data_IF_724352370627
#
_entry.id   IF_724352370627
#
_cell.length_a   1.000
_cell.length_b   1.000
_cell.length_c   1.000
_cell.angle_alpha   90.00
_cell.angle_beta   90.00
_cell.angle_gamma   90.00
#
_symmetry.space_group_name_H-M   'P 1'
#
loop_
_entity.id
_entity.type
_entity.pdbx_description
1 polymer ?
#
# COMPACT_ATOMS: atom_id res chain seq x y z
N UNK A 1 -14.12 5.00 7.39
CA UNK A 1 -13.05 5.58 7.05
C UNK A 1 -12.31 4.66 7.26
N UNK A 2 -10.74 4.40 5.96
CA UNK A 2 -9.68 3.29 6.69
C UNK A 2 -8.73 4.46 6.88
N UNK A 3 -9.04 6.08 6.52
CA UNK A 3 -7.62 6.86 6.66
C UNK A 3 -8.50 7.79 7.85
N UNK A 4 -7.42 8.27 8.49
CA UNK A 4 -7.31 9.88 9.32
C UNK A 4 -7.37 10.98 8.72
N UNK A 5 -7.54 12.16 9.43
CA UNK A 5 -7.90 13.42 8.55
C UNK A 5 -7.35 14.38 9.89
N UNK A 6 -6.69 15.25 9.71
CA UNK A 6 -6.27 16.28 10.70
C UNK A 6 -6.52 17.67 9.53
N UNK A 7 -6.76 19.19 11.14
CA UNK A 7 -6.93 20.46 10.15
C UNK A 7 -5.46 20.69 9.87
N UNK A 8 -5.51 21.04 8.33
CA UNK A 8 -4.18 21.86 7.87
C UNK A 8 -4.60 23.19 8.09
N UNK A 9 -4.85 23.74 7.49
CA UNK A 9 -5.49 25.26 7.60
C UNK A 9 -7.12 25.55 7.49
N UNK A 10 -7.58 27.20 7.22
CA UNK A 10 -8.64 27.17 7.15
C UNK A 10 -9.68 26.45 6.77
N UNK A 11 -9.18 25.90 4.99
CA UNK A 11 -10.02 25.99 4.21
C UNK A 11 -9.64 24.04 3.60
N UNK A 12 -8.58 23.68 4.35
CA UNK A 12 -8.08 22.07 4.19
C UNK A 12 -7.99 21.05 5.68
N UNK A 13 -8.49 19.29 5.23
CA UNK A 13 -7.66 18.67 5.94
C UNK A 13 -6.61 17.98 5.34
N UNK A 14 -5.58 17.52 5.76
CA UNK A 14 -4.73 16.43 5.54
C UNK A 14 -5.15 15.19 6.07
N UNK A 15 -5.06 14.14 5.15
CA UNK A 15 -5.29 13.11 5.56
C UNK A 15 -4.09 11.94 4.87
N UNK A 16 -3.76 11.52 6.28
CA UNK A 16 -2.75 10.25 6.19
C UNK A 16 -3.17 8.78 6.75
N UNK A 17 -2.97 8.17 5.73
CA UNK A 17 -2.73 6.55 5.59
C UNK A 17 -1.67 5.73 5.34
N UNK A 18 -1.42 4.34 6.05
CA UNK A 18 -0.64 3.54 6.19
C UNK A 18 -0.96 2.41 6.31
N UNK A 19 -0.05 1.64 5.49
CA UNK A 19 -0.48 -0.03 5.59
C UNK A 19 1.25 -0.85 5.48
N UNK A 20 1.17 -1.32 6.00
CA UNK A 20 1.94 -2.88 6.08
C UNK A 20 1.68 -3.89 4.82
N UNK A 21 2.33 -4.48 4.15
CA UNK A 21 2.38 -5.10 3.24
C UNK A 21 3.49 -6.53 3.28
N UNK A 22 3.45 -6.76 4.05
CA UNK A 22 5.13 -7.47 4.58
C UNK A 22 4.96 -8.88 3.72
N UNK A 23 4.00 -10.07 4.34
CA UNK A 23 3.70 -11.44 3.78
C UNK A 23 3.53 -11.64 2.36
N UNK A 24 2.69 -10.49 1.47
CA UNK A 24 2.73 -10.47 0.51
C UNK A 24 3.79 -10.38 -0.59
N UNK A 25 4.52 -9.61 -0.16
CA UNK A 25 5.76 -8.78 -0.69
C UNK A 25 6.85 -9.94 -0.48
N UNK A 26 7.21 -10.80 0.87
CA UNK A 26 7.34 -12.22 0.44
C UNK A 26 7.72 -13.09 -0.31
N UNK A 27 6.43 -13.29 -0.73
CA UNK A 27 6.07 -14.47 -1.47
C UNK A 27 6.12 -14.06 -3.05
N UNK A 28 5.36 -12.74 -3.31
CA UNK A 28 5.33 -12.12 -4.81
C UNK A 28 6.01 -10.31 -4.33
N UNK A 29 7.21 -10.09 -4.19
CA UNK A 29 7.63 -8.60 -3.76
C UNK A 29 6.90 -7.50 -4.62
N UNK A 30 6.81 -7.69 -6.19
CA UNK A 30 6.71 -6.77 -7.26
C UNK A 30 4.74 -6.75 -6.98
N UNK A 31 4.08 -7.33 -6.73
CA UNK A 31 2.91 -7.55 -6.67
C UNK A 31 1.95 -7.33 -5.64
N UNK A 32 2.87 -7.84 -4.33
CA UNK A 32 2.60 -7.74 -2.97
C UNK A 32 3.31 -6.25 -2.93
N UNK A 33 3.96 -5.68 -2.90
CA UNK A 33 4.07 -4.24 -2.69
C UNK A 33 3.68 -3.07 -3.62
N UNK A 34 3.07 -3.55 -4.72
CA UNK A 34 2.10 -2.73 -5.41
C UNK A 34 1.03 -2.56 -5.04
N UNK A 35 0.76 -3.69 -4.00
CA UNK A 35 -1.24 -3.79 -3.47
C UNK A 35 -0.95 -2.77 -2.15
N UNK A 36 0.37 -3.10 -1.99
CA UNK A 36 0.39 -2.45 -0.47
C UNK A 36 0.38 -0.81 -1.01
N UNK A 37 1.03 -0.12 -2.05
CA UNK A 37 1.35 1.27 -2.52
C UNK A 37 -0.30 1.86 -2.57
N UNK A 38 -0.94 0.93 -3.52
CA UNK A 38 -2.22 0.99 -4.37
C UNK A 38 -3.35 1.08 -3.22
N UNK A 39 -3.15 0.28 -1.90
CA UNK A 39 -4.24 0.08 -1.10
C UNK A 39 -4.27 0.99 -0.72
N UNK A 40 -3.17 1.98 0.08
CA UNK A 40 -3.36 3.43 0.94
C UNK A 40 -3.68 4.62 0.22
N UNK A 41 -3.19 4.51 -1.33
CA UNK A 41 -3.60 5.09 -2.34
C UNK A 41 -5.39 5.31 -2.58
N UNK A 42 -5.71 4.29 -2.33
CA UNK A 42 -7.34 3.89 -2.24
C UNK A 42 -7.94 4.66 -1.74
N UNK A 43 -7.49 4.18 -0.12
CA UNK A 43 -7.98 4.70 1.47
C UNK A 43 -8.08 6.14 0.92
N UNK A 44 -7.11 6.72 0.35
CA UNK A 44 -7.15 8.21 0.98
C UNK A 44 -7.68 8.74 -0.36
N UNK A 45 -7.93 8.01 -1.52
CA UNK A 45 -9.00 8.37 -2.84
C UNK A 45 -10.94 8.30 -1.64
N UNK A 46 -10.94 7.06 -0.95
CA UNK A 46 -12.39 6.85 -0.55
C UNK A 46 -12.45 7.61 1.10
N UNK A 47 -11.41 8.32 1.61
CA UNK A 47 -11.85 9.19 2.36
C UNK A 47 -12.71 10.45 2.51
N UNK A 48 -13.96 10.33 3.37
CA UNK A 48 -15.18 11.10 2.89
C UNK A 48 -15.73 10.81 1.49
N UNK A 49 -15.57 12.81 1.05
CA UNK A 49 -15.99 13.19 -0.53
C UNK A 49 -14.92 12.73 -1.39
N UNK A 50 -14.04 12.11 -1.49
CA UNK A 50 -12.60 12.12 -1.77
C UNK A 50 -11.58 13.03 -1.83
N UNK A 51 -10.56 12.31 -0.76
CA UNK A 51 -9.40 13.24 -0.42
C UNK A 51 -7.87 12.88 -2.22
N UNK A 52 -7.54 14.00 -2.32
CA UNK A 52 -6.65 14.10 -3.66
C UNK A 52 -5.35 13.59 -2.86
N UNK A 53 -5.25 12.41 -3.48
CA UNK A 53 -3.39 12.16 -2.76
C UNK A 53 -2.28 12.70 -3.76
N UNK A 54 -1.34 13.26 -2.38
CA UNK A 54 -0.58 14.66 -2.81
C UNK A 54 0.88 14.12 -2.97
N UNK A 55 1.43 13.10 -1.89
CA UNK A 55 2.49 12.21 -2.20
C UNK A 55 2.33 11.07 -1.44
N UNK A 56 3.48 10.27 -1.50
CA UNK A 56 3.71 8.47 -1.25
C UNK A 56 4.94 8.81 0.13
N UNK A 57 4.70 7.79 1.25
CA UNK A 57 6.00 7.65 1.71
C UNK A 57 6.24 6.13 1.89
N UNK A 58 7.68 5.57 2.01
CA UNK A 58 7.81 4.01 2.47
C UNK A 58 8.68 4.04 3.73
N UNK A 59 8.62 2.86 4.09
CA UNK A 59 9.89 2.49 4.80
C UNK A 59 9.63 0.58 4.46
N UNK A 60 11.61 0.36 4.71
CA UNK A 60 11.48 -1.09 4.48
C UNK A 60 12.67 -0.92 4.86
N UNK A 61 12.12 -2.29 5.31
CA UNK A 61 13.89 -2.97 6.30
C UNK A 61 13.71 -4.43 5.45
N UNK A 62 14.83 -4.57 5.03
CA UNK A 62 15.42 -6.13 4.57
C UNK A 62 16.67 -6.73 5.38
N UNK A 63 17.21 -8.28 4.84
CA UNK A 63 17.93 -8.40 5.59
C UNK A 63 19.01 -8.14 4.10
N UNK A 64 20.15 -7.93 4.76
CA UNK A 64 21.45 -7.80 3.57
C UNK A 64 21.31 -8.38 2.39
N UNK A 65 21.60 -7.30 0.75
CA UNK A 65 21.49 -8.25 0.04
C UNK A 65 22.17 -8.63 -0.55
N UNK A 66 23.49 -8.85 -0.32
CA UNK A 66 24.37 -9.78 -0.14
C UNK A 66 24.63 -10.89 0.00
N UNK A 67 23.55 -11.03 1.35
CA UNK A 67 23.34 -12.78 1.90
C UNK A 67 22.87 -13.16 0.95
N UNK A 68 23.32 -14.66 0.71
CA UNK A 68 23.55 -15.23 -0.60
C UNK A 68 22.77 -16.58 0.24
N UNK A 69 22.86 -16.73 1.64
CA UNK A 69 22.63 -18.23 2.26
C UNK A 69 20.87 -18.69 2.34
N UNK A 70 20.78 -19.54 0.96
CA UNK A 70 19.10 -19.90 1.11
C UNK A 70 18.45 -19.96 2.67
N UNK A 71 17.26 -19.69 2.20
CA UNK A 71 16.26 -19.84 3.92
C UNK A 71 15.06 -20.41 3.70
N UNK A 72 14.66 -21.38 4.03
CA UNK A 72 13.77 -22.43 3.94
C UNK A 72 12.40 -22.18 4.44
N UNK A 73 11.35 -22.22 4.43
CA UNK A 73 9.60 -22.64 4.58
C UNK A 73 9.51 -23.75 5.54
N UNK A 74 10.39 -24.59 5.07
CA UNK A 74 10.02 -26.10 5.76
C UNK A 74 11.46 -26.63 6.10
N UNK A 75 10.98 -27.68 7.23
CA UNK A 75 12.89 -28.41 7.80
C UNK A 75 13.45 -29.25 6.71
N UNK A 76 12.48 -29.58 5.78
CA UNK A 76 13.00 -30.79 4.87
C UNK A 76 13.80 -30.04 4.02
N UNK A 77 13.80 -28.78 4.02
CA UNK A 77 14.64 -27.61 2.57
C UNK A 77 14.08 -27.63 1.18
N UNK A 78 12.72 -27.93 1.09
CA UNK A 78 12.17 -28.27 -0.14
C UNK A 78 11.49 -27.08 -0.71
N UNK A 79 10.70 -26.17 0.03
CA UNK A 79 10.56 -24.60 -0.25
C UNK A 79 11.77 -23.10 0.18
N UNK A 80 12.58 -23.11 -0.89
CA UNK A 80 13.20 -22.04 -0.62
C UNK A 80 12.64 -20.72 -0.52
N UNK A 81 13.16 -19.54 0.28
CA UNK A 81 12.35 -18.46 0.30
C UNK A 81 13.15 -17.59 -0.81
N UNK A 82 12.65 -16.11 -1.18
CA UNK A 82 13.27 -15.77 -1.96
C UNK A 82 14.68 -15.10 -1.07
N UNK A 83 15.30 -14.34 -1.93
CA UNK A 83 16.60 -13.97 -1.36
C UNK A 83 16.06 -12.60 -1.33
N UNK A 84 16.75 -11.71 -0.37
CA UNK A 84 17.06 -10.58 0.50
C UNK A 84 17.18 -9.48 -0.87
N UNK A 85 18.02 -9.94 -2.10
CA UNK A 85 18.22 -9.08 -3.23
C UNK A 85 17.08 -9.19 -3.68
N UNK A 86 16.83 -10.07 -4.30
CA UNK A 86 15.20 -10.40 -5.10
C UNK A 86 13.94 -9.90 -4.51
N UNK A 87 13.60 -9.98 -3.16
CA UNK A 87 12.97 -9.13 -1.97
C UNK A 87 12.53 -7.71 -2.55
N UNK A 88 13.94 -6.70 -2.32
CA UNK A 88 14.38 -5.98 -1.87
C UNK A 88 14.05 -4.78 -3.45
N UNK A 89 14.53 -5.59 -4.53
CA UNK A 89 14.23 -4.94 -5.79
C UNK A 89 13.09 -4.89 -5.81
N UNK A 90 12.21 -6.24 -6.26
CA UNK A 90 10.32 -6.37 -6.37
C UNK A 90 10.00 -5.22 -5.88
N UNK A 91 10.35 -5.02 -3.99
CA UNK A 91 9.58 -4.42 -3.27
C UNK A 91 9.84 -3.06 -4.14
N UNK A 92 10.87 -2.72 -4.74
CA UNK A 92 11.08 -1.04 -5.11
C UNK A 92 10.16 -1.43 -6.05
N UNK A 93 10.32 -2.12 -7.10
CA UNK A 93 10.09 -2.12 -8.15
C UNK A 93 8.29 -1.66 -8.42
N UNK A 94 8.05 -2.48 -7.26
CA UNK A 94 6.35 -2.38 -7.11
C UNK A 94 5.84 -1.27 -6.40
N UNK A 95 6.13 -0.44 -5.68
CA UNK A 95 6.26 0.95 -4.85
C UNK A 95 6.62 1.47 -5.83
N UNK A 96 7.06 1.95 -6.48
CA UNK A 96 7.55 2.87 -8.06
C UNK A 96 6.52 2.35 -9.03
N UNK A 97 5.84 1.65 -9.21
CA UNK A 97 4.83 1.40 -10.29
C UNK A 97 3.34 1.73 -9.75
N UNK A 98 3.28 1.09 -8.71
CA UNK A 98 2.02 1.64 -7.98
C UNK A 98 1.86 3.36 -7.27
N UNK A 99 3.11 3.76 -6.93
CA UNK A 99 2.72 5.10 -6.38
C UNK A 99 3.14 6.43 -8.11
N UNK A 100 4.73 6.51 -8.22
CA UNK A 100 4.99 7.10 -9.07
C UNK A 100 3.78 7.27 -10.25
N UNK A 101 4.43 5.86 -11.29
CA UNK A 101 3.62 5.96 -12.51
C UNK A 101 2.26 5.99 -12.39
N UNK A 102 1.65 6.00 -11.32
CA UNK A 102 0.31 6.14 -10.91
C UNK A 102 -0.03 7.88 -11.13
N UNK A 103 1.53 8.63 -11.13
CA UNK A 103 1.48 10.19 -10.87
C UNK A 103 1.10 10.79 -9.34
N UNK A 104 1.32 9.96 -8.44
CA UNK A 104 2.03 10.12 -6.60
C UNK A 104 3.24 9.88 -6.85
N UNK A 105 3.94 11.04 -6.23
CA UNK A 105 5.33 10.51 -6.30
C UNK A 105 5.52 10.27 -5.07
N UNK A 106 6.56 9.58 -4.52
CA UNK A 106 6.81 8.82 -3.57
C UNK A 106 8.53 9.62 -3.39
N UNK A 107 8.43 10.90 -2.42
CA UNK A 107 9.92 12.00 -2.26
C UNK A 107 10.24 11.21 -1.07
N UNK A 108 9.72 10.39 -0.13
CA UNK A 108 10.58 10.65 1.74
C UNK A 108 10.25 9.26 1.88
N UNK A 109 11.19 8.36 2.34
CA UNK A 109 11.36 7.51 2.85
C UNK A 109 12.56 6.40 3.61
N UNK A 110 12.38 5.50 4.00
CA UNK A 110 13.77 5.23 4.85
C UNK A 110 14.05 3.45 4.33
N UNK A 111 15.29 3.18 3.95
CA UNK A 111 16.18 1.42 4.02
C UNK A 111 16.58 1.58 4.66
N UNK A 112 16.18 0.25 5.78
CA UNK A 112 16.90 -0.46 6.96
C UNK A 112 17.45 -1.65 6.16
N UNK A 113 18.53 -2.32 6.75
CA UNK A 113 19.41 -3.83 6.79
C UNK A 113 19.40 -4.51 7.82
N UNK A 114 18.77 -5.64 8.53
CA UNK A 114 18.48 -6.05 9.79
C UNK A 114 18.52 -8.01 9.24
N UNK A 115 19.24 -8.62 9.51
CA UNK A 115 19.28 -10.05 9.12
C UNK A 115 18.23 -10.53 9.71
N UNK A 116 17.19 -10.06 10.75
CA UNK A 116 15.82 -10.50 11.56
C UNK A 116 15.05 -10.52 10.13
N UNK A 117 14.86 -9.31 9.23
CA UNK A 117 13.91 -9.36 8.07
C UNK A 117 14.55 -10.61 6.81
N UNK A 118 15.30 -11.66 7.04
CA UNK A 118 15.40 -12.56 6.15
C UNK A 118 14.03 -13.13 6.02
N UNK A 119 13.65 -13.41 4.41
CA UNK A 119 12.24 -13.98 4.40
C UNK A 119 11.42 -13.59 4.91
N UNK A 120 11.49 -12.67 5.51
CA UNK A 120 10.23 -11.83 5.84
C UNK A 120 10.14 -10.15 5.85
N UNK A 121 10.07 -8.96 5.13
CA UNK A 121 10.67 -8.21 5.14
C UNK A 121 9.43 -6.98 5.97
N UNK A 122 9.71 -5.78 6.50
CA UNK A 122 8.81 -4.54 6.70
C UNK A 122 8.58 -4.22 5.16
N UNK A 123 7.69 -4.07 4.61
CA UNK A 123 7.04 -3.10 4.00
C UNK A 123 5.65 -2.28 4.02
N UNK A 124 5.99 -0.89 4.08
CA UNK A 124 5.49 0.32 4.78
C UNK A 124 5.28 0.95 3.96
N UNK A 125 3.84 1.40 3.30
CA UNK A 125 3.76 2.21 2.44
C UNK A 125 2.32 3.19 3.09
N UNK A 126 2.62 4.65 2.98
CA UNK A 126 2.17 5.86 3.50
C UNK A 126 1.66 6.37 2.48
N UNK A 127 0.46 7.50 2.60
CA UNK A 127 -0.23 8.32 1.34
C UNK A 127 -0.63 9.31 2.61
N UNK A 128 -0.04 10.51 1.85
CA UNK A 128 -0.55 11.83 2.32
C UNK A 128 -1.84 12.46 1.25
N UNK A 129 -2.69 12.79 1.71
CA UNK A 129 -3.84 13.47 1.10
C UNK A 129 -4.13 14.73 1.61
N UNK A 130 -4.97 15.66 0.26
CA UNK A 130 -5.97 17.34 1.04
C UNK A 130 -6.57 16.69 0.76
N UNK A 131 -7.89 17.08 1.33
CA UNK A 131 -9.52 17.64 1.39
C UNK A 131 -10.10 18.59 1.71
N UNK A 132 -10.71 19.42 0.74
CA UNK A 132 -11.53 21.02 1.20
C UNK A 132 -12.42 20.56 2.47
N UNK A 133 -12.51 21.63 3.76
CA UNK A 133 -13.35 20.92 4.96
C UNK A 133 -14.48 21.25 4.19
N UNK A 134 -15.20 21.98 2.92
CA UNK A 134 -16.36 21.92 2.86
C UNK A 134 -16.25 21.55 1.03
N UNK A 135 -17.24 20.64 0.73
CA UNK A 135 -17.81 20.40 -0.51
C UNK A 135 -18.67 20.75 -1.29
N UNK A 136 -19.28 21.73 -1.76
CA UNK A 136 -21.10 22.01 -2.38
C UNK A 136 -21.43 22.24 -0.97
N UNK A 137 -21.31 22.74 0.25
CA UNK A 137 -21.29 23.30 1.64
C UNK A 137 -21.71 22.03 2.67
N UNK A 138 -21.38 21.15 2.05
CA UNK A 138 -21.62 20.10 3.39
C UNK A 138 -19.58 19.99 3.89
N UNK A 139 -19.59 19.22 4.71
CA UNK A 139 -18.41 18.79 5.58
C UNK A 139 -17.74 17.42 4.85
N UNK A 140 -16.89 17.81 4.38
CA UNK A 140 -16.44 16.97 3.37
C UNK A 140 -15.52 15.38 3.87
N UNK A 141 -15.44 15.34 4.86
CA UNK A 141 -14.89 14.37 5.97
C UNK A 141 -16.03 13.09 6.27
N UNK A 142 -17.54 14.23 6.21
CA UNK A 142 -18.81 12.94 6.49
C UNK A 142 -19.47 12.75 4.92
N UNK A 143 -19.27 11.27 5.05
CA UNK A 143 -20.02 10.79 3.91
C UNK A 143 -21.04 9.57 4.39
N UNK A 144 -22.39 9.36 4.18
CA UNK A 144 -23.23 8.06 4.16
C UNK A 144 -24.02 8.00 3.03
N UNK A 145 -24.18 6.67 2.56
CA UNK A 145 -25.02 5.92 2.07
C UNK A 145 -26.57 6.24 2.07
N UNK A 146 -27.33 6.59 1.84
CA UNK A 146 -29.11 6.74 2.08
C UNK A 146 -29.96 5.87 0.95
N UNK A 147 -30.83 5.55 1.33
CA UNK A 147 -31.76 4.46 0.85
C UNK A 147 -32.16 5.95 -0.36
N UNK A 148 -32.35 4.92 -1.25
CA UNK A 148 -32.39 5.59 -3.33
C UNK A 148 -30.84 6.03 -3.59
N UNK A 149 -29.79 6.43 -3.20
CA UNK A 149 -28.54 6.55 -3.74
C UNK A 149 -28.31 5.32 -4.72
N UNK A 150 -27.78 5.69 -5.81
CA UNK A 150 -27.55 5.13 -7.39
C UNK A 150 -25.81 4.04 -6.22
N UNK A 151 -25.72 3.03 -6.79
CA UNK A 151 -24.55 2.43 -6.61
C UNK A 151 -24.08 2.29 -8.01
N UNK A 152 -23.23 2.95 -8.12
CA UNK A 152 -22.18 3.65 -9.25
C UNK A 152 -20.90 2.42 -9.29
N UNK A 153 -20.44 1.43 -10.36
CA UNK A 153 -19.12 0.92 -10.13
C UNK A 153 -18.52 1.51 -11.39
N UNK A 154 -17.12 2.03 -11.32
CA UNK A 154 -16.38 2.41 -12.77
C UNK A 154 -15.32 1.68 -12.77
N UNK A 155 -14.86 1.45 -14.09
CA UNK A 155 -13.67 0.42 -14.06
C UNK A 155 -13.75 -0.29 -15.09
N UNK A 156 -12.90 -1.46 -15.31
CA UNK A 156 -13.39 -2.87 -15.82
C UNK A 156 -13.36 -4.00 -15.30
N UNK A 157 -13.09 -5.15 -16.15
CA UNK A 157 -14.20 -6.21 -15.24
C UNK A 157 -13.62 -6.64 -14.02
N UNK A 158 -14.71 -7.48 -13.59
CA UNK A 158 -14.68 -7.90 -12.04
C UNK A 158 -14.84 -9.43 -12.01
N UNK A 159 -13.76 -9.57 -11.16
CA UNK A 159 -13.20 -11.36 -11.39
C UNK A 159 -13.43 -11.75 -9.76
N UNK A 160 -13.16 -13.12 -9.61
CA UNK A 160 -13.26 -13.58 -7.82
C UNK A 160 -11.47 -13.56 -7.24
N UNK A 161 -11.19 -11.93 -7.78
CA UNK A 161 -9.71 -11.40 -6.82
C UNK A 161 -10.02 -11.24 -5.72
N UNK A 162 -9.14 -11.69 -4.75
CA UNK A 162 -9.07 -11.35 -3.15
C UNK A 162 -9.90 -12.52 -2.80
N UNK A 163 -10.38 -13.67 -3.25
CA UNK A 163 -12.12 -14.30 -2.42
C UNK A 163 -10.91 -14.82 -1.42
N UNK A 164 -9.77 -15.21 -1.25
CA UNK A 164 -8.24 -15.96 -0.32
C UNK A 164 -7.96 -15.22 0.32
N UNK A 165 -8.10 -13.53 0.32
CA UNK A 165 -7.89 -12.63 0.85
C UNK A 165 -6.10 -12.25 0.82
N UNK A 166 -5.86 -10.53 0.90
CA UNK A 166 -4.95 -9.86 -0.20
C UNK A 166 -3.45 -10.64 0.22
N UNK A 167 -3.00 -11.40 1.22
CA UNK A 167 -1.91 -12.19 1.23
C UNK A 167 -1.71 -13.76 0.06
N UNK A 168 -2.97 -14.41 -0.01
CA UNK A 168 -3.03 -15.52 -0.92
C UNK A 168 -3.37 -14.92 -2.86
N UNK A 169 -3.45 -14.03 -2.44
CA UNK A 169 -3.96 -13.13 -3.91
C UNK A 169 -3.17 -13.00 -4.54
N UNK A 170 -1.41 -12.77 -3.91
CA UNK A 170 -0.10 -12.55 -4.23
C UNK A 170 0.47 -13.61 -5.06
N UNK A 171 -0.36 -15.19 -4.52
CA UNK A 171 0.54 -16.13 -5.22
C UNK A 171 0.19 -16.78 -6.20
N UNK A 172 -1.08 -16.17 -7.02
CA UNK A 172 -1.39 -16.84 -7.89
C UNK A 172 -1.22 -16.06 -9.19
#
# INVERSE_FOLDING_TARGET
>A
DNSGAIEFDKDYLITHKVETHNTPSALDPYGGSITGIVGVNRDALGFGLGAKPIFNTYGFCFADPADTKPLYRDAAKTQAMLSPKRIMEGVIAGVNAGGNQSGIPTPMGFLYFDDRYKGKPLVFCGTIGLIPKKTKGRKSWEKQAKNKDYVVMVGGKVGLDGIHGATFSSES
#
